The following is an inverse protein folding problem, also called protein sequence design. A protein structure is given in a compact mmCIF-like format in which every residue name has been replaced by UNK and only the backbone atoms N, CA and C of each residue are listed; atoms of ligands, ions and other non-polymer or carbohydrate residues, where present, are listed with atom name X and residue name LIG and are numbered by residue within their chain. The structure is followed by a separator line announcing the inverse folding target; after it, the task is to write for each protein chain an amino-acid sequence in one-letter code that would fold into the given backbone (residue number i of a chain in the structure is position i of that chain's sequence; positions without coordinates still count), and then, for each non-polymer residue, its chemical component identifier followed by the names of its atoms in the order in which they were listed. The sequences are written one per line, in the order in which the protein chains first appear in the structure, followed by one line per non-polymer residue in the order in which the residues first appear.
data_IF_559099673834
#
_entry.id   IF_559099673834
#
_cell.length_a   1.000
_cell.length_b   1.000
_cell.length_c   1.000
_cell.angle_alpha   90.00
_cell.angle_beta   90.00
_cell.angle_gamma   90.00
#
_symmetry.space_group_name_H-M   'P 1'
#
loop_
_entity.id
_entity.type
_entity.pdbx_description
1 polymer ?
#
# COMPACT_ATOMS: atom_id res chain seq x y z
N UNK A 1 -4.23 -22.91 1.80
CA UNK A 1 -4.22 -23.07 3.68
C UNK A 1 -5.51 -22.59 3.78
N UNK A 2 -6.28 -23.58 4.80
CA UNK A 2 -7.25 -23.38 5.61
C UNK A 2 -6.82 -22.42 7.05
N UNK A 3 -7.63 -21.18 7.64
CA UNK A 3 -7.20 -20.88 8.50
C UNK A 3 -8.65 -20.61 9.47
N UNK A 4 -8.79 -21.33 10.45
CA UNK A 4 -9.74 -21.14 11.63
C UNK A 4 -9.87 -19.85 12.09
N UNK A 5 -11.10 -19.35 12.65
CA UNK A 5 -10.88 -17.86 12.95
C UNK A 5 -11.55 -17.92 14.11
N UNK A 6 -11.45 -17.50 15.56
CA UNK A 6 -12.66 -17.12 16.74
C UNK A 6 -12.61 -16.11 16.63
N UNK A 7 -13.77 -15.87 16.75
CA UNK A 7 -14.03 -14.36 16.94
C UNK A 7 -14.98 -14.14 18.40
N UNK A 8 -14.88 -15.34 19.24
CA UNK A 8 -15.61 -15.23 20.34
C UNK A 8 -16.90 -15.59 20.71
N UNK A 9 -17.82 -15.70 21.32
CA UNK A 9 -19.50 -15.97 21.50
C UNK A 9 -19.61 -17.18 20.72
N UNK A 10 -18.97 -18.32 20.55
CA UNK A 10 -19.52 -19.02 19.62
C UNK A 10 -19.26 -19.02 18.48
N UNK A 11 -18.59 -17.72 17.36
CA UNK A 11 -18.78 -17.66 16.40
C UNK A 11 -17.14 -17.69 15.98
N UNK A 12 -17.18 -19.01 14.85
CA UNK A 12 -15.84 -19.47 14.75
C UNK A 12 -16.36 -19.50 12.53
N UNK A 13 -15.14 -18.81 11.89
CA UNK A 13 -15.28 -19.13 10.74
C UNK A 13 -14.20 -19.52 10.10
N UNK A 14 -13.68 -19.57 9.01
CA UNK A 14 -12.60 -19.94 8.42
C UNK A 14 -12.23 -19.32 6.98
N UNK A 15 -11.02 -19.02 6.78
CA UNK A 15 -10.80 -18.30 5.38
C UNK A 15 -10.03 -19.36 4.78
N UNK A 16 -9.93 -19.42 3.16
CA UNK A 16 -9.06 -19.77 2.65
C UNK A 16 -8.22 -19.03 1.76
N UNK A 17 -6.94 -19.43 2.28
CA UNK A 17 -5.80 -18.73 2.29
C UNK A 17 -5.05 -19.15 0.67
N UNK A 18 -5.96 -19.16 -0.23
CA UNK A 18 -5.57 -19.37 -2.20
C UNK A 18 -4.02 -18.84 -1.54
N UNK A 19 -2.91 -20.06 -2.47
CA UNK A 19 -1.85 -19.95 -2.64
C UNK A 19 -0.65 -19.91 -1.53
N UNK A 20 -1.00 -20.05 -0.61
CA UNK A 20 -0.50 -20.42 0.65
C UNK A 20 0.00 -21.67 1.11
N UNK A 21 0.84 -22.32 1.50
CA UNK A 21 0.71 -23.66 1.84
C UNK A 21 1.31 -23.27 3.80
N UNK A 22 0.93 -24.45 4.78
CA UNK A 22 1.07 -24.46 6.11
C UNK A 22 2.61 -24.08 6.03
N UNK A 23 3.57 -24.91 5.13
CA UNK A 23 4.60 -24.59 5.42
C UNK A 23 5.25 -23.22 5.32
N UNK A 24 4.62 -22.53 4.31
CA UNK A 24 4.89 -21.00 3.99
C UNK A 24 4.25 -20.52 4.93
N UNK A 25 3.13 -20.44 5.42
CA UNK A 25 2.70 -19.92 6.64
C UNK A 25 3.60 -20.09 7.84
N UNK A 26 3.92 -21.55 8.08
CA UNK A 26 4.47 -21.34 9.02
C UNK A 26 6.55 -20.50 9.33
N UNK A 27 6.32 -20.35 8.32
CA UNK A 27 7.99 -19.66 7.62
C UNK A 27 7.43 -18.52 7.93
N UNK A 28 6.37 -17.66 7.72
CA UNK A 28 5.84 -16.35 7.74
C UNK A 28 5.72 -16.22 9.21
N UNK A 29 5.16 -17.00 10.30
CA UNK A 29 4.57 -17.14 11.33
C UNK A 29 6.66 -16.80 12.07
N UNK A 30 7.27 -17.80 11.61
CA UNK A 30 8.20 -18.10 12.56
C UNK A 30 9.43 -16.80 11.77
N UNK A 31 9.20 -15.92 10.91
CA UNK A 31 10.01 -14.80 11.24
C UNK A 31 9.29 -13.82 11.58
N UNK A 32 7.75 -13.39 11.97
CA UNK A 32 7.26 -12.37 12.59
C UNK A 32 7.17 -12.23 13.51
N UNK A 33 6.92 -13.61 14.21
CA UNK A 33 6.45 -13.34 15.64
C UNK A 33 7.50 -12.97 16.86
N UNK A 34 8.73 -12.88 16.24
CA UNK A 34 10.29 -12.60 17.43
C UNK A 34 10.23 -11.13 16.63
N UNK A 35 9.70 -10.28 16.04
CA UNK A 35 9.77 -8.95 15.56
C UNK A 35 8.38 -8.35 16.03
N UNK A 36 7.46 -8.51 16.40
CA UNK A 36 6.47 -8.46 16.98
C UNK A 36 6.01 -7.02 18.19
N UNK A 37 7.52 -8.08 19.17
CA UNK A 37 7.85 -7.40 20.28
C UNK A 37 9.50 -7.40 20.00
N UNK A 38 9.91 -7.33 19.34
CA UNK A 38 11.22 -6.80 19.25
C UNK A 38 11.71 -5.18 20.34
N UNK A 39 12.83 -5.29 20.98
CA UNK A 39 12.67 -4.32 21.65
C UNK A 39 13.41 -3.19 20.75
N UNK A 40 13.38 -1.89 20.60
CA UNK A 40 13.84 -1.06 20.15
C UNK A 40 13.35 -1.09 18.46
N UNK A 41 12.70 -2.13 18.05
CA UNK A 41 12.09 -2.13 16.75
C UNK A 41 10.82 -1.32 16.85
N UNK A 42 10.26 -0.70 15.68
CA UNK A 42 9.00 0.09 15.47
C UNK A 42 7.87 -0.63 15.02
N UNK A 43 6.92 -0.98 16.02
CA UNK A 43 5.74 -1.99 15.25
C UNK A 43 5.65 -1.94 13.60
N UNK A 44 5.95 -0.57 12.84
CA UNK A 44 5.33 -0.57 11.68
C UNK A 44 6.48 -1.06 10.77
N UNK A 45 7.49 -0.92 11.52
CA UNK A 45 8.88 -1.50 10.78
C UNK A 45 8.85 -3.32 10.38
N UNK A 46 8.95 -3.52 12.01
CA UNK A 46 8.13 -5.08 12.01
C UNK A 46 7.34 -5.49 11.14
N UNK A 47 6.50 -4.86 11.28
CA UNK A 47 5.12 -5.53 9.82
C UNK A 47 5.44 -4.95 8.31
N UNK A 48 6.07 -3.69 8.00
CA UNK A 48 6.47 -3.72 6.68
C UNK A 48 7.28 -5.04 5.94
N UNK A 49 8.33 -5.46 6.98
CA UNK A 49 9.44 -6.58 6.68
C UNK A 49 9.17 -7.73 6.49
N UNK A 50 7.85 -8.17 7.54
CA UNK A 50 7.23 -9.25 7.53
C UNK A 50 6.51 -9.32 6.53
N UNK A 51 5.73 -7.89 5.67
CA UNK A 51 4.71 -8.00 4.62
C UNK A 51 5.35 -8.48 3.44
N UNK A 52 7.02 -8.03 3.03
CA UNK A 52 7.90 -7.88 2.03
C UNK A 52 8.31 -9.42 2.05
N UNK A 53 8.62 -9.70 3.48
CA UNK A 53 8.86 -10.98 3.21
C UNK A 53 7.74 -12.39 2.97
N UNK A 54 6.94 -12.22 3.44
CA UNK A 54 5.36 -13.19 2.49
C UNK A 54 4.99 -12.93 1.63
N UNK A 55 5.63 -11.70 1.07
CA UNK A 55 4.95 -12.22 -0.34
C UNK A 55 6.20 -12.52 -1.16
N UNK A 56 6.98 -12.38 -0.55
CA UNK A 56 8.36 -13.19 -1.19
C UNK A 56 8.35 -14.70 -1.30
N UNK A 57 7.97 -15.72 -0.14
CA UNK A 57 7.56 -16.77 0.18
C UNK A 57 6.57 -17.49 -0.39
N UNK A 58 5.52 -16.01 -0.28
CA UNK A 58 3.95 -16.64 -1.70
C UNK A 58 4.02 -15.78 -2.66
N UNK A 59 4.59 -15.56 -3.69
CA UNK A 59 4.44 -14.75 -4.80
C UNK A 59 2.90 -14.57 -5.51
N UNK A 60 2.66 -16.08 -5.25
CA UNK A 60 0.93 -16.13 -5.98
C UNK A 60 -0.11 -16.29 -5.19
N UNK A 61 0.17 -15.59 -4.09
CA UNK A 61 -0.85 -15.33 -3.08
C UNK A 61 -1.19 -14.03 -2.83
N UNK A 62 -2.69 -13.42 -2.76
CA UNK A 62 -3.15 -12.13 -2.90
C UNK A 62 -2.30 -11.42 -1.53
N UNK A 63 -1.55 -10.32 -2.07
CA UNK A 63 -1.13 -9.59 -1.23
C UNK A 63 -1.95 -8.65 0.17
N UNK A 64 -3.13 -8.45 0.01
CA UNK A 64 -4.55 -8.33 0.70
C UNK A 64 -4.39 -9.56 1.52
N UNK A 65 -5.08 -10.71 1.18
CA UNK A 65 -4.83 -11.46 2.39
C UNK A 65 -3.66 -12.03 3.30
N UNK A 66 -2.51 -11.86 2.56
CA UNK A 66 -1.40 -11.82 3.43
C UNK A 66 -0.94 -10.77 4.49
N UNK A 67 -1.85 -9.80 4.38
CA UNK A 67 -1.71 -8.38 5.39
C UNK A 67 -3.25 -8.81 6.04
N UNK A 68 -4.21 -9.20 5.60
CA UNK A 68 -5.31 -9.15 6.55
C UNK A 68 -5.57 -10.29 7.51
N UNK A 69 -5.40 -11.66 6.75
CA UNK A 69 -5.18 -12.99 7.01
C UNK A 69 -4.42 -13.41 8.06
N UNK A 70 -2.95 -13.06 7.52
CA UNK A 70 -1.70 -13.56 7.84
C UNK A 70 -1.45 -12.78 9.18
N UNK A 71 -0.90 -11.62 8.97
CA UNK A 71 0.07 -10.42 9.66
C UNK A 71 -1.04 -10.12 10.51
N UNK A 72 -1.74 -9.38 9.99
CA UNK A 72 -3.31 -8.95 11.07
C UNK A 72 -3.17 -9.89 12.44
N UNK A 73 -3.43 -10.84 12.05
CA UNK A 73 -3.96 -12.05 12.53
C UNK A 73 -3.02 -12.77 14.28
N UNK A 74 -1.31 -12.33 13.58
CA UNK A 74 -0.26 -13.05 14.05
C UNK A 74 -0.16 -11.68 15.04
N UNK A 75 -0.42 -10.71 14.31
CA UNK A 75 -0.10 -9.16 15.47
C UNK A 75 -0.77 -8.99 16.55
N UNK A 76 -1.98 -9.04 16.05
CA UNK A 76 -3.10 -9.53 17.00
C UNK A 76 -3.03 -10.06 18.28
N UNK A 77 -2.77 -11.43 18.00
CA UNK A 77 -2.33 -13.07 18.81
C UNK A 77 -1.48 -12.28 19.69
N UNK A 78 0.18 -12.26 19.03
CA UNK A 78 1.21 -11.70 19.57
C UNK A 78 1.79 -10.17 20.24
N UNK A 79 0.99 -9.75 20.16
CA UNK A 79 1.74 -7.90 20.49
C UNK A 79 1.20 -8.03 21.73
N UNK A 80 2.30 -7.71 22.65
CA UNK A 80 2.21 -7.40 24.43
C UNK A 80 2.46 -5.71 24.74
N UNK A 81 1.61 -5.39 25.68
CA UNK A 81 2.15 -4.21 26.80
C UNK A 81 1.08 -3.32 26.12
N UNK A 82 0.44 -3.01 24.74
CA UNK A 82 -0.91 -1.87 24.40
C UNK A 82 -1.76 -3.25 23.68
N UNK A 83 -2.83 -2.30 23.80
CA UNK A 83 -4.00 -2.94 22.92
C UNK A 83 -4.06 -3.04 21.46
N UNK A 84 -3.20 -4.41 21.05
CA UNK A 84 -3.37 -4.98 19.48
C UNK A 84 -3.69 -3.94 18.69
N UNK A 85 -5.28 -3.98 18.85
CA UNK A 85 -5.93 -3.40 17.64
C UNK A 85 -5.89 -2.16 17.11
N UNK A 86 -5.78 -0.90 18.41
CA UNK A 86 -5.73 0.09 18.22
C UNK A 86 -4.13 0.41 17.71
N UNK A 87 -3.10 -0.45 17.97
CA UNK A 87 -2.02 -0.51 17.58
C UNK A 87 -1.69 -0.35 16.58
N UNK A 88 -2.18 -1.99 15.88
CA UNK A 88 -2.67 -2.26 14.48
C UNK A 88 -3.19 -0.96 13.53
N UNK A 89 -4.34 -0.29 13.98
CA UNK A 89 -4.95 0.31 12.83
C UNK A 89 -3.96 1.80 13.17
N UNK A 90 -2.80 1.84 14.22
CA UNK A 90 -2.27 3.33 13.98
C UNK A 90 -1.01 2.77 13.11
N UNK A 91 -0.41 1.59 13.12
CA UNK A 91 0.97 1.46 12.76
C UNK A 91 1.00 0.92 10.98
N UNK A 92 -0.50 -0.25 10.85
CA UNK A 92 -0.39 -0.52 9.50
C UNK A 92 -0.10 0.44 8.20
N UNK A 93 -0.91 1.32 8.13
CA UNK A 93 -0.84 2.42 7.35
C UNK A 93 0.67 2.68 7.22
N UNK A 94 1.44 2.90 8.12
CA UNK A 94 3.28 3.29 8.15
C UNK A 94 3.98 2.34 7.81
N UNK A 95 3.38 1.09 7.90
CA UNK A 95 4.04 -0.12 7.58
C UNK A 95 4.21 -0.50 6.20
N UNK A 96 2.62 -0.45 5.34
CA UNK A 96 2.37 -0.30 4.16
C UNK A 96 3.81 0.76 3.27
N UNK A 97 3.79 1.74 3.67
CA UNK A 97 4.70 3.12 3.35
C UNK A 97 6.06 2.34 3.25
N UNK A 98 6.38 1.91 4.33
CA UNK A 98 7.79 0.78 4.81
C UNK A 98 8.20 -0.18 3.21
N UNK A 99 6.75 -1.20 3.36
CA UNK A 99 6.84 -1.89 2.30
C UNK A 99 7.01 -1.45 1.03
N UNK A 100 6.28 -0.94 0.44
CA UNK A 100 6.35 -0.23 -0.53
C UNK A 100 7.95 -0.03 -1.02
N UNK A 101 8.61 0.94 0.14
CA UNK A 101 9.97 1.38 -0.04
C UNK A 101 10.68 0.43 -0.25
N UNK A 102 10.60 -0.82 0.78
CA UNK A 102 11.75 -1.81 0.67
C UNK A 102 11.70 -2.44 -0.42
N UNK A 103 10.53 -2.73 -0.82
CA UNK A 103 10.21 -3.63 -2.10
C UNK A 103 10.82 -3.11 -3.56
N UNK A 104 10.53 -1.54 -3.25
CA UNK A 104 10.84 -1.07 -4.93
C UNK A 104 11.90 -0.40 -4.87
N UNK A 105 12.74 0.16 -4.03
CA UNK A 105 13.70 0.68 -4.38
C UNK A 105 15.04 0.26 -4.85
N UNK A 106 14.96 -1.53 -4.42
CA UNK A 106 16.21 -2.43 -4.78
C UNK A 106 15.92 -2.45 -6.99
N UNK A 107 14.83 -2.60 -6.99
CA UNK A 107 14.18 -2.51 -8.57
C UNK A 107 14.52 -0.79 -9.11
N UNK A 108 13.80 -0.19 -8.90
CA UNK A 108 13.91 1.17 -9.14
C UNK A 108 15.15 2.10 -9.18
N UNK A 109 16.31 1.53 -8.37
CA UNK A 109 18.10 2.14 -8.21
C UNK A 109 18.24 2.21 -9.22
N UNK A 110 18.31 0.90 -10.55
CA UNK A 110 18.89 0.94 -11.64
C UNK A 110 18.50 1.43 -12.89
N UNK A 111 17.40 2.26 -12.33
CA UNK A 111 16.55 3.28 -13.13
C UNK A 111 17.19 4.76 -12.58
N UNK A 112 17.59 5.01 -11.41
CA UNK A 112 18.31 5.99 -10.88
C UNK A 112 16.67 6.49 -10.54
N UNK A 113 15.58 5.85 -10.05
CA UNK A 113 14.66 5.87 -9.09
C UNK A 113 14.97 5.76 -7.72
N UNK A 114 14.03 6.98 -7.02
CA UNK A 114 14.00 6.15 -5.28
C UNK A 114 12.72 6.53 -4.98
N UNK A 115 12.25 5.84 -3.68
CA UNK A 115 11.06 6.19 -2.98
C UNK A 115 11.50 6.36 -1.37
N UNK A 116 10.87 7.26 -0.42
CA UNK A 116 11.16 7.89 0.84
C UNK A 116 10.34 8.14 1.53
N UNK A 117 9.70 7.31 2.07
CA UNK A 117 8.89 6.95 3.28
C UNK A 117 8.69 8.42 4.00
N UNK A 118 7.44 8.91 4.08
CA UNK A 118 7.61 10.50 4.81
C UNK A 118 6.93 10.57 5.97
N UNK A 119 7.80 9.60 7.68
CA UNK A 119 7.13 10.17 8.59
C UNK A 119 7.33 11.57 9.53
N UNK A 120 6.75 11.22 10.57
CA UNK A 120 6.43 12.51 11.37
C UNK A 120 8.05 13.08 11.06
N UNK A 121 7.69 14.68 10.78
CA UNK A 121 8.92 15.32 10.43
C UNK A 121 9.16 15.46 8.97
N UNK A 122 9.25 14.64 8.00
CA UNK A 122 9.91 14.31 7.09
C UNK A 122 8.44 15.59 6.12
N UNK A 123 7.51 15.01 6.48
CA UNK A 123 6.47 15.26 5.26
C UNK A 123 6.76 17.18 4.74
N UNK A 124 6.58 17.85 5.80
CA UNK A 124 6.55 19.27 5.55
C UNK A 124 7.74 19.68 5.09
N UNK A 125 9.13 18.98 4.92
CA UNK A 125 10.35 19.35 3.39
C UNK A 125 10.04 19.00 2.47
N UNK A 126 9.41 17.51 2.48
CA UNK A 126 8.76 17.31 0.99
C UNK A 126 8.12 17.46 0.59
N UNK A 127 6.79 18.31 1.42
CA UNK A 127 5.86 18.98 0.21
C UNK A 127 6.79 20.58 0.07
N UNK A 128 7.63 20.93 0.58
CA UNK A 128 8.67 21.89 -0.05
C UNK A 128 9.62 21.86 -0.73
N UNK A 129 10.03 20.93 -0.68
CA UNK A 129 10.65 20.10 -2.42
C UNK A 129 10.03 19.86 -3.43
N UNK A 130 8.77 19.77 -2.80
CA UNK A 130 7.41 19.79 -4.09
C UNK A 130 7.05 20.98 -4.20
N UNK A 131 7.80 21.65 -3.86
CA UNK A 131 6.66 23.66 -4.39
C UNK A 131 5.38 23.95 -4.05
N UNK A 132 4.67 23.15 -3.06
CA UNK A 132 3.57 22.98 -2.84
C UNK A 132 3.24 22.93 -1.23
N UNK A 133 3.91 23.53 -0.47
CA UNK A 133 3.40 23.53 0.56
C UNK A 133 2.70 23.99 1.23
N UNK A 134 2.53 25.53 0.74
CA UNK A 134 1.61 26.63 0.98
C UNK A 134 0.33 26.25 0.70
N UNK A 135 0.35 25.25 0.05
CA UNK A 135 -1.26 24.58 -0.70
C UNK A 135 -1.90 23.60 -0.46
N UNK A 136 -1.05 22.48 -0.08
CA UNK A 136 -1.35 20.96 0.16
C UNK A 136 -1.09 20.86 1.87
N UNK A 137 -1.85 20.40 2.42
CA UNK A 137 -1.81 20.50 3.77
C UNK A 137 -0.68 19.47 4.53
N UNK A 138 0.26 19.42 5.68
CA UNK A 138 1.17 18.88 5.51
C UNK A 138 1.11 16.97 6.00
N UNK A 139 -0.30 16.29 5.67
CA UNK A 139 -0.25 15.17 6.20
C UNK A 139 -0.51 14.15 5.22
N UNK A 140 -0.54 14.70 3.88
CA UNK A 140 -1.36 14.53 2.94
C UNK A 140 -0.34 13.63 0.96
N UNK A 141 0.59 13.65 1.83
CA UNK A 141 1.62 12.66 0.83
C UNK A 141 1.85 11.88 2.23
N UNK A 142 2.61 10.41 1.35
CA UNK A 142 3.23 9.05 2.74
C UNK A 142 4.35 8.78 1.88
N UNK A 143 4.73 8.52 0.15
CA UNK A 143 6.13 8.29 0.48
C UNK A 143 6.22 9.50 -0.64
N UNK A 144 7.08 9.72 -1.18
CA UNK A 144 7.89 10.76 -1.94
C UNK A 144 8.50 9.89 -3.14
N UNK A 145 8.81 10.54 -4.47
CA UNK A 145 9.28 9.38 -5.77
C UNK A 145 9.84 10.99 -5.93
N UNK A 146 11.50 10.34 -5.73
CA UNK A 146 12.44 10.74 -6.88
C UNK A 146 12.96 10.52 -7.80
N UNK A 147 13.84 11.66 -8.87
CA UNK A 147 14.67 10.70 -10.22
C UNK A 147 16.24 11.54 -9.89
N UNK A 148 17.06 10.87 -9.86
CA UNK A 148 18.51 11.32 -10.00
C UNK A 148 18.44 11.97 -11.68
N UNK A 149 19.15 13.12 -11.11
CA UNK A 149 19.28 14.72 -12.33
C UNK A 149 18.34 15.03 -13.22
N UNK A 150 16.89 14.46 -12.39
CA UNK A 150 15.66 14.95 -12.96
C UNK A 150 15.32 15.64 -11.36
N UNK A 151 13.86 16.21 -12.17
CA UNK A 151 12.48 16.78 -11.26
C UNK A 151 13.10 18.04 -9.75
N UNK A 152 12.36 18.03 -8.97
CA UNK A 152 12.18 19.81 -8.17
C UNK A 152 13.18 19.67 -7.28
N UNK A 153 14.31 20.35 -6.56
CA UNK A 153 14.73 20.30 -5.72
C UNK A 153 15.83 19.19 -5.17
N UNK A 154 16.94 19.60 -6.19
CA UNK A 154 17.41 17.70 -5.61
C UNK A 154 18.36 17.80 -4.80
N UNK A 155 18.29 17.03 -4.22
CA UNK A 155 19.50 16.53 -3.03
C UNK A 155 20.75 16.69 -3.18
N UNK A 156 21.78 16.43 -2.52
CA UNK A 156 23.61 16.48 -3.11
C UNK A 156 23.53 15.29 -3.37
N UNK A 157 22.61 14.12 -3.44
CA UNK A 157 23.22 12.87 -4.72
C UNK A 157 22.41 13.29 -5.60
N UNK A 158 22.21 14.29 -5.70
CA UNK A 158 21.02 14.65 -7.08
C UNK A 158 19.91 14.67 -7.14
N UNK A 159 19.23 13.56 -6.45
CA UNK A 159 18.02 13.33 -6.67
C UNK A 159 16.93 14.32 -6.38
N UNK A 160 15.99 14.66 -7.18
CA UNK A 160 15.21 15.67 -7.63
C UNK A 160 13.46 14.97 -7.25
N UNK A 161 12.32 16.02 -6.44
CA UNK A 161 11.35 15.32 -6.42
C UNK A 161 10.49 15.76 -7.58
N UNK A 162 10.02 13.98 -8.45
CA UNK A 162 9.03 14.15 -9.35
C UNK A 162 7.78 13.74 -8.84
N UNK A 163 7.24 13.50 -8.21
CA UNK A 163 6.05 13.21 -7.44
C UNK A 163 5.88 12.56 -6.20
N UNK A 164 4.54 11.68 -5.63
CA UNK A 164 4.49 10.79 -3.94
C UNK A 164 3.08 10.24 -4.45
N UNK A 165 3.37 8.99 -3.26
CA UNK A 165 2.35 7.92 -3.41
C UNK A 165 1.09 8.49 -2.20
N UNK A 166 0.05 8.44 -2.57
CA UNK A 166 -0.41 8.22 -1.37
C UNK A 166 -0.84 6.32 -0.66
N UNK A 167 -0.26 5.84 0.06
CA UNK A 167 -0.29 4.71 0.63
C UNK A 167 -1.66 4.35 1.56
N UNK A 168 -2.78 3.70 0.83
CA UNK A 168 -4.40 2.89 1.94
C UNK A 168 -4.01 1.20 1.90
N UNK A 169 -3.56 1.40 2.80
CA UNK A 169 -4.51 -0.19 3.67
C UNK A 169 -5.60 -0.59 2.95
N UNK A 170 -6.56 0.44 3.56
CA UNK A 170 -8.14 0.60 3.03
C UNK A 170 -8.23 1.92 2.25
N UNK A 171 -9.48 1.48 1.98
CA UNK A 171 -9.73 2.78 1.04
C UNK A 171 -10.47 3.21 1.48
N UNK A 172 -11.37 2.88 2.20
CA UNK A 172 -12.73 3.70 3.00
C UNK A 172 -12.92 5.49 2.36
N UNK A 173 -13.34 5.96 3.74
CA UNK A 173 -13.97 7.40 3.23
C UNK A 173 -12.28 8.30 3.12
N UNK A 174 -11.00 7.54 3.20
CA UNK A 174 -9.63 7.86 3.47
C UNK A 174 -9.23 8.62 2.36
N UNK A 175 -10.27 8.25 1.19
CA UNK A 175 -8.98 8.40 -0.54
C UNK A 175 -9.41 9.85 -0.53
N UNK A 176 -11.05 10.29 -0.19
CA UNK A 176 -10.88 11.19 -0.78
C UNK A 176 -10.56 12.68 0.08
N UNK A 177 -10.34 12.50 1.00
CA UNK A 177 -9.09 13.16 1.71
C UNK A 177 -8.09 13.97 0.89
N UNK A 178 -7.22 12.73 0.05
CA UNK A 178 -6.11 13.07 -0.32
C UNK A 178 -6.37 13.15 -1.96
N UNK A 179 -7.21 13.48 -2.19
CA UNK A 179 -7.94 14.95 -4.00
C UNK A 179 -7.49 15.69 -3.76
N UNK A 180 -7.85 16.75 -3.02
CA UNK A 180 -7.24 18.21 -3.09
C UNK A 180 -5.54 17.96 -3.22
N UNK A 181 -5.00 17.42 -2.60
CA UNK A 181 -3.87 17.20 -2.74
C UNK A 181 -2.72 16.93 -3.61
N UNK A 182 -4.14 15.51 -4.33
CA UNK A 182 -3.44 14.98 -5.46
C UNK A 182 -3.57 15.96 -6.76
N UNK A 183 -4.91 16.62 -6.96
CA UNK A 183 -4.91 17.49 -8.48
C UNK A 183 -3.96 18.70 -7.73
N UNK A 184 -3.87 19.59 -6.85
CA UNK A 184 -2.50 20.22 -7.01
C UNK A 184 -1.19 19.97 -7.34
N UNK A 185 -0.76 18.48 -7.13
CA UNK A 185 0.53 17.99 -7.35
C UNK A 185 0.29 17.68 -8.62
N UNK A 186 -0.67 16.90 -9.40
CA UNK A 186 -1.10 16.74 -10.73
C UNK A 186 -0.92 17.97 -11.72
N UNK A 187 -1.71 19.48 -11.00
CA UNK A 187 -1.73 20.33 -11.80
C UNK A 187 -0.55 21.32 -11.77
N UNK A 188 0.53 20.99 -10.91
CA UNK A 188 2.16 21.07 -10.94
C UNK A 188 2.94 20.41 -11.53
N UNK A 189 2.73 19.28 -12.08
CA UNK A 189 3.28 18.40 -13.47
C UNK A 189 4.17 17.09 -12.29
N UNK A 190 3.66 16.61 -10.88
CA UNK A 190 4.47 15.94 -10.44
C UNK A 190 3.08 14.67 -10.32
N UNK A 191 4.01 13.75 -10.66
CA UNK A 191 3.32 12.53 -10.25
C UNK A 191 2.04 12.79 -8.75
N UNK A 192 1.27 12.15 -9.11
CA UNK A 192 0.11 11.65 -7.53
C UNK A 192 -0.56 10.09 -7.92
N UNK A 193 0.21 9.63 -7.18
CA UNK A 193 -0.29 7.84 -6.97
C UNK A 193 -1.14 7.19 -6.12
N UNK A 194 -1.68 6.72 -6.54
CA UNK A 194 -2.16 5.77 -5.56
C UNK A 194 -2.14 4.14 -5.23
N UNK A 195 -1.21 4.08 -3.99
CA UNK A 195 -0.77 2.75 -3.79
C UNK A 195 -2.07 2.17 -2.86
N UNK A 196 -2.37 1.25 -2.63
CA UNK A 196 -3.30 0.02 -2.03
C UNK A 196 -3.78 -1.05 -1.91
N UNK A 197 -3.74 -1.76 -0.63
CA UNK A 197 -3.77 -3.09 -0.16
C UNK A 197 -5.50 -3.52 -0.80
N UNK A 198 -6.35 -2.74 -0.85
CA UNK A 198 -7.49 -2.45 -0.89
C UNK A 198 -8.02 -3.79 -0.22
N UNK A 199 -8.15 -3.58 1.10
CA UNK A 199 -8.24 -4.37 2.23
C UNK A 199 -9.58 -4.09 2.61
N UNK A 200 -10.61 -5.12 2.12
CA UNK A 200 -12.51 -5.34 2.23
C UNK A 200 -12.56 -6.29 2.65
N UNK A 201 -13.11 -6.74 3.94
CA UNK A 201 -13.98 -8.50 3.98
C UNK A 201 -14.94 -8.04 5.33
N UNK A 202 -15.61 -9.13 5.46
CA UNK A 202 -16.74 -8.93 6.41
C UNK A 202 -17.12 -10.73 7.08
N UNK A 203 -17.12 -10.32 8.45
CA UNK A 203 -17.11 -11.74 9.38
C UNK A 203 -18.42 -11.85 9.07
N UNK A 204 -18.73 -13.01 8.80
CA UNK A 204 -20.30 -13.79 8.79
C UNK A 204 -20.42 -12.99 10.36
N UNK A 205 -21.95 -12.84 10.15
CA UNK A 205 -23.05 -13.46 9.08
C UNK A 205 -22.81 -12.61 7.89
N UNK A 206 -22.70 -11.32 7.98
CA UNK A 206 -22.51 -10.14 6.89
C UNK A 206 -21.39 -10.22 5.85
N UNK A 207 -20.46 -11.77 6.10
CA UNK A 207 -20.01 -11.74 5.11
C UNK A 207 -19.16 -13.25 4.84
N UNK A 208 -18.34 -13.30 4.31
CA UNK A 208 -17.28 -15.03 4.51
C UNK A 208 -15.83 -14.28 3.95
N UNK A 209 -15.70 -13.66 4.96
CA UNK A 209 -13.91 -12.58 5.15
C UNK A 209 -13.28 -13.12 3.87
N UNK A 210 -13.67 -12.83 1.98
CA UNK A 210 -12.50 -12.86 1.29
C UNK A 210 -12.74 -11.10 1.15
N UNK A 211 -11.31 -11.09 0.90
CA UNK A 211 -11.06 -9.45 0.73
C UNK A 211 -11.13 -9.27 -0.92
N UNK A 212 -12.77 -8.67 -0.82
CA UNK A 212 -13.16 -8.23 -2.68
C UNK A 212 -12.76 -6.99 -2.84
N UNK A 213 -12.16 -6.10 -1.22
CA UNK A 213 -11.54 -4.64 -1.89
C UNK A 213 -13.12 -3.75 -1.89
N UNK A 214 -12.83 -2.15 -2.47
CA UNK A 214 -13.70 -1.49 -2.19
C UNK A 214 -14.37 -0.19 -3.63
N UNK A 215 -12.91 -0.99 -4.92
CA UNK A 215 -12.95 -0.47 -5.91
C UNK A 215 -14.30 -1.01 -7.10
N UNK A 216 -15.11 -1.54 -6.89
CA UNK A 216 -15.84 -2.53 -7.70
C UNK A 216 -15.34 -3.13 -8.94
N UNK A 217 -16.01 -2.98 -9.99
CA UNK A 217 -16.27 -3.00 -11.31
C UNK A 217 -15.75 -2.28 -12.13
N UNK A 218 -15.35 -2.20 -13.53
CA UNK A 218 -15.28 -1.60 -14.81
C UNK A 218 -17.17 -0.93 -14.91
N UNK A 219 -17.69 -2.40 -14.59
CA UNK A 219 -19.21 -2.13 -15.00
C UNK A 219 -20.16 -1.84 -14.21
N UNK A 220 -19.86 -1.48 -12.31
CA UNK A 220 -20.19 -1.42 -11.79
C UNK A 220 -19.44 -0.94 -10.67
N UNK A 221 -18.85 0.89 -11.02
CA UNK A 221 -17.50 1.05 -10.24
C UNK A 221 -18.41 1.65 -9.05
N UNK A 222 -17.66 2.04 -7.70
CA UNK A 222 -17.75 2.40 -6.55
C UNK A 222 -17.35 3.89 -7.09
N UNK A 223 -17.55 4.81 -5.73
CA UNK A 223 -17.11 6.27 -5.81
C UNK A 223 -15.39 6.35 -5.94
N UNK A 224 -15.00 5.74 -5.03
CA UNK A 224 -13.63 5.16 -5.01
C UNK A 224 -12.74 4.59 -6.59
N UNK A 225 -13.30 4.15 -7.27
CA UNK A 225 -13.04 3.85 -8.36
C UNK A 225 -13.15 5.34 -9.52
N UNK A 226 -14.51 6.04 -9.62
CA UNK A 226 -14.06 7.16 -9.83
C UNK A 226 -13.58 8.27 -10.04
N UNK A 227 -13.11 8.46 -8.52
CA UNK A 227 -12.21 9.05 -8.38
C UNK A 227 -11.09 8.80 -9.52
N UNK A 228 -10.88 7.71 -9.61
CA UNK A 228 -9.06 7.19 -10.72
C UNK A 228 -9.87 7.64 -11.81
N UNK A 229 -10.98 6.94 -12.63
CA UNK A 229 -10.72 6.27 -13.48
C UNK A 229 -11.69 7.22 -14.38
N UNK A 230 -12.93 8.02 -13.89
CA UNK A 230 -13.58 8.88 -13.97
C UNK A 230 -13.51 10.73 -13.98
N UNK A 231 -12.77 10.62 -12.89
CA UNK A 231 -11.98 11.90 -12.92
C UNK A 231 -10.38 12.39 -12.55
N UNK A 232 -10.04 11.51 -12.97
CA UNK A 232 -8.91 11.40 -13.25
C UNK A 232 -7.99 12.42 -11.58
N UNK A 233 -8.57 11.77 -10.70
CA UNK A 233 -8.35 12.75 -9.60
C UNK A 233 -6.77 12.15 -8.51
N UNK A 234 -5.95 11.23 -9.20
CA UNK A 234 -4.90 10.59 -9.34
C UNK A 234 -4.02 10.22 -10.73
N UNK A 235 -2.64 10.38 -10.71
CA UNK A 235 -2.16 10.13 -11.90
C UNK A 235 -2.51 8.76 -12.05
N UNK A 236 -2.16 7.34 -11.56
CA UNK A 236 -2.75 5.75 -11.34
C UNK A 236 -3.16 5.56 -10.50
N UNK A 237 -3.90 4.11 -10.20
CA UNK A 237 -3.68 3.39 -8.96
C UNK A 237 -3.28 2.10 -9.24
N UNK A 238 -2.42 1.29 -7.92
CA UNK A 238 -2.07 0.27 -8.09
C UNK A 238 -2.61 -0.21 -6.68
N UNK A 239 -3.22 -1.32 -7.42
CA UNK A 239 -3.83 -2.21 -5.97
C UNK A 239 -3.15 -3.42 -6.10
N UNK A 240 -2.63 -3.82 -4.85
CA UNK A 240 -2.09 -5.33 -4.44
C UNK A 240 -3.10 -6.19 -3.95
N UNK A 241 -4.71 -5.81 -4.68
CA UNK A 241 -5.45 -7.16 -4.35
C UNK A 241 -5.82 -7.80 -5.93
N UNK A 242 -5.51 -8.85 -5.78
CA UNK A 242 -5.55 -9.77 -7.15
C UNK A 242 -6.63 -10.05 -7.50
N UNK A 243 -8.13 -9.55 -6.58
CA UNK A 243 -9.16 -9.90 -7.06
C UNK A 243 -9.80 -8.29 -6.82
N UNK A 244 -9.09 -6.86 -7.07
CA UNK A 244 -9.44 -5.97 -7.72
C UNK A 244 -9.54 -6.29 -9.20
N UNK A 245 -10.87 -5.74 -9.93
CA UNK A 245 -11.18 -5.72 -11.35
C UNK A 245 -9.64 -4.33 -12.09
N UNK A 246 -8.95 -4.73 -12.73
CA UNK A 246 -8.24 -3.20 -13.33
C UNK A 246 -9.52 -2.52 -14.00
N UNK A 247 -8.44 -1.72 -14.72
CA UNK A 247 -9.54 -0.61 -15.88
C UNK A 247 -9.32 -1.79 -17.00
N UNK A 248 -10.17 -1.13 -17.52
CA UNK A 248 -10.25 -1.34 -19.29
C UNK A 248 -9.23 -0.31 -20.14
N UNK A 249 -8.91 -0.96 -21.28
CA UNK A 249 -7.75 -0.52 -21.65
C UNK A 249 -8.33 1.34 -21.97
N UNK A 250 -9.32 1.82 -22.13
CA UNK A 250 -10.00 3.12 -21.84
C UNK A 250 -11.04 3.30 -20.77
N UNK A 251 -10.15 4.37 -20.12
CA UNK A 251 -10.95 5.22 -19.01
C UNK A 251 -11.34 6.41 -19.82
N UNK A 252 -12.79 7.07 -18.80
CA UNK A 252 -13.34 8.51 -19.39
C UNK A 252 -12.11 9.83 -18.86
N UNK A 253 -11.17 9.45 -18.06
CA UNK A 253 -10.32 10.27 -17.50
C UNK A 253 -9.08 9.52 -18.38
N UNK A 254 -8.96 8.99 -18.92
CA UNK A 254 -7.35 8.56 -19.27
C UNK A 254 -6.59 7.52 -18.41
N UNK A 255 -6.81 7.69 -16.66
CA UNK A 255 -6.79 7.13 -15.80
C UNK A 255 -6.87 5.62 -15.55
N UNK A 256 -5.95 5.07 -14.77
CA UNK A 256 -6.63 3.38 -14.26
C UNK A 256 -5.96 3.20 -13.53
N UNK A 257 -6.34 1.88 -12.92
CA UNK A 257 -6.30 0.80 -11.89
C UNK A 257 -5.16 -0.23 -12.28
N UNK A 258 -3.97 -0.53 -11.96
CA UNK A 258 -3.44 -1.42 -12.02
C UNK A 258 -3.70 -2.66 -11.34
N UNK A 259 -3.64 -3.65 -11.57
CA UNK A 259 -3.43 -4.85 -10.47
C UNK A 259 -2.50 -5.51 -10.37
N UNK A 260 -1.25 -5.60 -9.41
CA UNK A 260 -0.40 -6.33 -9.09
C UNK A 260 -0.18 -7.32 -8.18
N UNK A 261 0.98 -8.33 -8.15
CA UNK A 261 1.61 -8.73 -6.94
C UNK A 261 2.34 -8.04 -6.02
N UNK A 262 2.98 -8.52 -5.19
CA UNK A 262 4.03 -7.58 -4.63
C UNK A 262 4.85 -8.37 -4.28
N UNK A 263 5.93 -8.91 -5.39
CA UNK A 263 7.23 -10.05 -5.54
C UNK A 263 7.54 -9.56 -6.72
N UNK A 264 9.04 -10.38 -7.18
CA UNK A 264 9.71 -10.42 -7.90
C UNK A 264 10.61 -9.11 -8.90
N UNK A 265 10.75 -9.43 -9.96
CA UNK A 265 11.61 -7.89 -10.18
C UNK A 265 11.37 -6.82 -10.70
N UNK A 266 10.25 -6.50 -11.64
CA UNK A 266 9.35 -5.87 -12.37
C UNK A 266 8.02 -6.08 -12.38
N UNK A 267 7.43 -5.11 -12.19
CA UNK A 267 5.31 -5.37 -12.34
C UNK A 267 4.93 -3.82 -13.09
N UNK A 268 3.49 -3.72 -12.72
CA UNK A 268 2.78 -2.76 -13.40
C UNK A 268 3.67 -1.41 -12.66
N UNK A 269 4.02 -0.80 -11.54
CA UNK A 269 4.14 0.05 -10.90
C UNK A 269 5.71 0.08 -11.03
N UNK A 270 6.38 -0.76 -11.34
CA UNK A 270 7.73 -0.15 -11.49
C UNK A 270 8.00 0.05 -13.02
N UNK A 271 7.07 -0.53 -14.02
CA UNK A 271 7.20 -0.10 -15.64
C UNK A 271 6.28 1.35 -15.84
N UNK A 272 5.50 1.61 -14.67
CA UNK A 272 4.74 2.86 -14.78
C UNK A 272 5.78 4.01 -14.58
N UNK A 273 6.34 4.03 -13.39
CA UNK A 273 7.72 4.94 -13.03
C UNK A 273 8.55 4.99 -13.95
N UNK A 274 9.05 3.86 -14.74
CA UNK A 274 9.95 3.65 -15.64
C UNK A 274 9.63 4.95 -17.17
N UNK A 275 8.16 4.59 -17.57
CA UNK A 275 7.95 5.01 -18.44
C UNK A 275 7.54 6.52 -18.05
N UNK A 276 6.67 7.16 -16.95
CA UNK A 276 6.53 8.38 -16.54
C UNK A 276 8.17 9.44 -16.36
N UNK A 277 9.19 8.77 -16.19
CA UNK A 277 10.68 9.39 -15.82
C UNK A 277 11.92 8.92 -16.14
N UNK A 278 11.58 8.39 -17.80
CA UNK A 278 11.99 8.59 -18.88
C UNK A 278 12.47 9.53 -19.71
#
# INVERSE_FOLDING_TARGET
MRLDLDFGRGLVAHVMLDNVSEEQYQQISDYFVPLVNKPKLKSRDAIGQAFVMATEVCPDANPSDLWHHVLYRIYIREKIGTDPSQSWVRTSGEAFEVALVERYNPVLARHGIRLTALFKGQKGLALTRMGVADRVGSRKVDVMIEKQGGGRSPDAEGFGVVGGIHAKVSLAERVSDDIPASRIMMGEGLLSVLSTLDVKSFPPPHGDLVNRGELGTPDRPSDKRNYIEGHGDFSACFSYNLRTSPSNATTPSGRHIYVSGFSGQDDEFTDYLVAQLA
#
